data_IF_486064499485
#
_entry.id   IF_486064499485
#
_cell.length_a   1.000
_cell.length_b   1.000
_cell.length_c   1.000
_cell.angle_alpha   90.00
_cell.angle_beta   90.00
_cell.angle_gamma   90.00
#
_symmetry.space_group_name_H-M   'P 1'
#
loop_
_entity.id
_entity.type
_entity.pdbx_description
1 polymer ?
#
# COMPACT_ATOMS: atom_id res chain seq x y z
N UNK A 1 -4.84 14.11 -13.12
CA UNK A 1 -4.79 13.94 -11.39
C UNK A 1 -3.24 13.80 -11.50
N UNK A 2 -2.61 14.19 -10.39
CA UNK A 2 -1.55 14.19 -10.00
C UNK A 2 -0.94 12.81 -9.27
N UNK A 3 -0.20 11.85 -9.62
CA UNK A 3 0.17 10.58 -9.48
C UNK A 3 0.86 10.83 -7.79
N UNK A 4 0.25 9.79 -7.23
CA UNK A 4 0.99 9.69 -5.57
C UNK A 4 0.83 8.16 -5.07
N UNK A 5 1.33 8.13 -4.76
CA UNK A 5 1.95 6.36 -4.30
C UNK A 5 2.51 6.54 -2.85
N UNK A 6 2.11 5.90 -1.86
CA UNK A 6 2.61 5.59 -0.43
C UNK A 6 2.89 4.43 -0.33
N UNK A 7 4.34 3.91 0.55
CA UNK A 7 4.74 2.44 0.64
C UNK A 7 5.29 2.81 2.15
N UNK A 8 4.68 2.13 2.94
CA UNK A 8 5.05 1.90 4.18
C UNK A 8 5.28 0.56 4.72
N UNK A 9 6.85 0.00 5.15
CA UNK A 9 6.98 -1.23 5.30
C UNK A 9 7.51 -1.25 7.10
N UNK A 10 7.23 -2.28 7.72
CA UNK A 10 7.50 -2.24 9.18
C UNK A 10 7.97 -3.48 9.19
N UNK A 11 9.13 -3.89 10.41
CA UNK A 11 9.40 -5.45 11.47
C UNK A 11 8.86 -5.11 12.28
N UNK A 12 7.90 -5.98 12.87
CA UNK A 12 7.59 -5.82 13.99
C UNK A 12 8.59 -6.98 15.30
N UNK A 13 9.07 -8.22 14.77
CA UNK A 13 9.66 -8.74 15.74
C UNK A 13 11.00 -8.47 15.53
N UNK A 14 11.87 -7.67 14.56
CA UNK A 14 13.37 -7.57 15.09
C UNK A 14 13.47 -6.23 14.33
N UNK A 15 14.23 -5.73 15.03
CA UNK A 15 15.19 -4.15 14.17
C UNK A 15 16.27 -4.26 13.04
N UNK A 16 15.80 -3.43 12.13
CA UNK A 16 16.60 -3.43 11.06
C UNK A 16 17.83 -2.93 11.89
N UNK A 17 19.28 -3.85 11.06
CA UNK A 17 20.82 -3.82 11.28
C UNK A 17 21.17 -2.19 10.42
N UNK A 18 21.92 -2.11 10.65
CA UNK A 18 22.68 -1.03 10.34
C UNK A 18 23.14 -1.17 8.70
N UNK A 19 23.20 -2.29 8.23
CA UNK A 19 23.32 -2.48 6.80
C UNK A 19 22.07 -2.58 5.89
N UNK A 20 21.43 -3.34 6.64
CA UNK A 20 20.02 -3.40 5.97
C UNK A 20 19.02 -2.03 5.49
N UNK A 21 19.33 -1.26 6.93
CA UNK A 21 18.75 0.27 6.48
C UNK A 21 19.75 0.99 5.90
N UNK A 22 21.17 0.93 5.54
CA UNK A 22 21.25 1.50 4.57
C UNK A 22 20.86 0.98 2.83
N UNK A 23 20.97 -0.25 3.06
CA UNK A 23 20.33 -0.80 1.59
C UNK A 23 19.18 -0.81 1.46
N UNK A 24 18.58 0.12 2.07
CA UNK A 24 17.08 0.61 2.12
C UNK A 24 16.95 2.05 1.68
N UNK A 25 18.05 2.64 2.52
CA UNK A 25 17.63 3.79 2.21
C UNK A 25 18.61 4.30 1.00
N UNK A 26 19.16 3.65 0.41
CA UNK A 26 19.47 3.53 -1.19
C UNK A 26 18.85 3.49 -1.87
N UNK A 27 17.62 2.98 -1.98
CA UNK A 27 16.92 2.88 -3.21
C UNK A 27 15.76 4.35 -3.01
N UNK A 28 15.82 5.31 -2.49
CA UNK A 28 15.30 6.03 -2.54
C UNK A 28 15.96 7.52 -1.64
N UNK A 29 16.35 8.33 -2.33
CA UNK A 29 16.60 9.66 -1.69
C UNK A 29 15.68 10.18 -1.02
N UNK A 30 14.34 10.44 -0.75
CA UNK A 30 13.56 10.62 -0.47
C UNK A 30 12.62 9.47 0.76
N UNK A 31 13.53 8.28 0.93
CA UNK A 31 13.26 7.49 2.08
C UNK A 31 13.24 7.62 3.12
N UNK A 32 12.46 7.63 4.01
CA UNK A 32 12.54 7.86 6.00
C UNK A 32 12.55 6.33 5.92
N UNK A 33 13.56 6.26 6.63
CA UNK A 33 14.34 4.84 7.38
C UNK A 33 14.51 4.65 8.79
N UNK A 34 14.19 4.26 9.59
CA UNK A 34 14.02 4.33 10.89
C UNK A 34 14.65 2.36 11.17
N UNK A 35 14.36 2.62 12.44
CA UNK A 35 15.50 1.32 13.02
C UNK A 35 14.10 -0.13 12.85
N UNK A 36 12.91 0.16 12.45
CA UNK A 36 11.99 -0.72 12.75
C UNK A 36 10.44 -0.19 11.53
N UNK A 37 11.11 0.66 10.45
CA UNK A 37 10.11 1.27 9.39
C UNK A 37 10.55 2.00 8.33
N UNK A 38 10.37 1.42 7.34
CA UNK A 38 11.02 2.29 5.95
C UNK A 38 9.98 2.63 5.19
N UNK A 39 9.31 4.04 4.90
CA UNK A 39 8.80 4.67 4.54
C UNK A 39 9.30 5.44 2.74
N UNK A 40 8.31 4.65 2.10
CA UNK A 40 8.71 5.76 0.51
C UNK A 40 7.08 6.63 -0.13
N UNK A 41 7.39 7.79 -0.62
CA UNK A 41 6.66 8.38 -1.15
C UNK A 41 6.83 9.15 -2.59
N UNK A 42 6.19 8.93 -3.63
CA UNK A 42 6.03 9.14 -5.09
C UNK A 42 5.38 9.45 -5.14
N UNK A 43 5.35 10.73 -5.97
CA UNK A 43 4.88 11.89 -7.44
C UNK A 43 4.69 11.33 -8.30
N UNK A 44 5.28 10.30 -9.03
CA UNK A 44 5.53 10.73 -10.61
C UNK A 44 6.37 9.12 -10.21
N UNK A 45 6.18 8.24 -11.36
CA UNK A 45 6.86 6.88 -11.62
C UNK A 45 6.67 5.52 -10.49
N UNK A 46 7.38 4.39 -10.65
CA UNK A 46 7.43 3.39 -9.61
C UNK A 46 8.04 3.26 -8.82
N UNK A 47 7.91 2.67 -7.60
CA UNK A 47 8.30 1.73 -6.71
C UNK A 47 9.96 1.00 -6.89
N UNK A 48 11.08 1.21 -7.15
CA UNK A 48 12.18 0.51 -7.68
C UNK A 48 12.82 -0.47 -7.24
N UNK A 49 12.14 -0.45 -5.64
CA UNK A 49 12.56 -2.09 -5.29
C UNK A 49 12.01 -3.01 -5.06
N UNK A 50 12.62 -4.30 -5.13
CA UNK A 50 11.97 -5.28 -4.84
C UNK A 50 10.72 -5.89 -3.65
N UNK A 51 9.67 -5.44 -3.79
CA UNK A 51 9.31 -5.92 -2.33
C UNK A 51 8.42 -6.60 -1.52
N UNK A 52 8.64 -7.76 -2.75
CA UNK A 52 8.43 -9.62 -2.40
C UNK A 52 10.19 -9.49 -1.44
N UNK A 53 11.45 -9.40 -2.38
CA UNK A 53 12.34 -9.75 -1.28
C UNK A 53 12.97 -8.81 -0.32
N UNK A 54 12.10 -7.36 -0.05
CA UNK A 54 12.20 -6.64 1.11
C UNK A 54 11.58 -7.35 1.88
N UNK A 55 10.34 -7.58 2.01
CA UNK A 55 9.50 -8.36 2.81
C UNK A 55 9.84 -9.76 3.38
N UNK A 56 10.54 -10.64 2.22
CA UNK A 56 11.14 -11.65 2.96
C UNK A 56 11.98 -11.81 3.54
N UNK A 57 13.19 -10.44 3.06
CA UNK A 57 14.89 -10.43 4.25
C UNK A 57 14.58 -9.77 5.73
N UNK A 58 13.76 -8.78 5.52
CA UNK A 58 13.66 -7.68 6.59
C UNK A 58 12.67 -7.36 7.26
N UNK A 59 10.94 -7.04 6.45
CA UNK A 59 10.35 -6.46 6.92
C UNK A 59 9.33 -7.53 7.01
N UNK A 60 7.86 -7.24 7.85
CA UNK A 60 7.25 -8.38 8.11
C UNK A 60 5.66 -7.78 8.02
N UNK A 61 5.61 -6.54 7.45
CA UNK A 61 4.33 -6.21 7.28
C UNK A 61 4.71 -4.62 6.03
N UNK A 62 3.75 -4.92 4.62
CA UNK A 62 4.40 -3.55 3.56
C UNK A 62 3.09 -3.06 3.58
N UNK A 63 2.18 -1.76 3.50
CA UNK A 63 1.20 -0.74 3.66
C UNK A 63 1.34 -0.43 2.26
N UNK A 64 0.35 -0.72 0.97
CA UNK A 64 0.64 0.09 0.10
C UNK A 64 -0.75 0.93 -0.29
N UNK A 65 -0.44 2.63 -0.62
CA UNK A 65 -1.69 3.06 -1.21
C UNK A 65 -1.29 3.85 -2.25
N UNK A 66 -2.15 4.19 -3.32
CA UNK A 66 -2.19 4.93 -4.45
C UNK A 66 -3.50 5.94 -4.64
N UNK A 67 -3.08 6.90 -4.60
CA UNK A 67 -4.33 8.13 -5.06
C UNK A 67 -5.43 7.56 -6.14
N UNK A 68 -5.20 6.60 -7.32
CA UNK A 68 -6.31 6.17 -8.02
C UNK A 68 -7.02 4.83 -7.61
N UNK A 69 -6.88 4.96 -6.17
CA UNK A 69 -7.91 3.70 -5.65
C UNK A 69 -7.49 2.12 -5.17
N UNK A 70 -6.23 2.43 -5.26
CA UNK A 70 -5.37 0.77 -5.25
C UNK A 70 -4.75 1.12 -4.12
N UNK A 71 -5.11 0.08 -2.94
CA UNK A 71 -4.80 -0.09 -2.15
C UNK A 71 -4.24 -1.61 -1.65
N UNK A 72 -2.40 -1.76 -1.40
CA UNK A 72 -2.92 -2.99 -0.64
C UNK A 72 -2.16 -3.58 0.40
N UNK A 73 -1.98 -4.51 1.24
CA UNK A 73 -1.75 -5.02 3.03
C UNK A 73 -0.81 -6.61 2.52
N UNK A 74 0.33 -6.49 2.41
CA UNK A 74 1.21 -7.58 2.81
C UNK A 74 1.79 -7.78 4.14
N UNK A 75 1.26 -9.09 4.21
CA UNK A 75 1.69 -9.19 5.78
C UNK A 75 2.80 -11.18 5.37
N UNK A 76 3.83 -10.71 6.21
CA UNK A 76 4.72 -12.13 6.18
C UNK A 76 4.07 -12.82 7.16
N UNK A 77 3.75 -14.24 6.85
CA UNK A 77 3.36 -15.39 7.78
C UNK A 77 4.31 -16.44 7.89
N UNK A 78 4.37 -17.40 8.91
CA UNK A 78 5.32 -18.25 9.07
C UNK A 78 5.43 -19.42 7.89
N UNK A 79 4.19 -19.11 6.74
CA UNK A 79 3.70 -20.31 5.93
C UNK A 79 4.24 -19.34 4.69
N UNK A 80 4.66 -18.06 4.61
CA UNK A 80 5.02 -17.71 3.41
C UNK A 80 4.31 -15.98 3.83
N UNK A 81 4.04 -14.84 2.65
CA UNK A 81 3.70 -13.69 2.46
C UNK A 81 2.39 -13.78 2.02
N UNK A 82 1.53 -13.73 2.52
CA UNK A 82 -0.11 -13.40 2.37
C UNK A 82 -0.45 -12.05 2.22
N UNK A 83 -1.42 -11.51 0.73
CA UNK A 83 -1.30 -10.54 -0.05
C UNK A 83 -2.67 -10.43 -0.06
N UNK A 84 -3.31 -8.93 0.52
CA UNK A 84 -4.35 -8.72 1.12
C UNK A 84 -4.74 -7.01 -0.64
N UNK A 85 -5.16 -7.48 -1.50
CA UNK A 85 -5.39 -6.40 -2.80
C UNK A 85 -6.88 -5.63 -2.24
N UNK A 86 -6.45 -4.72 -1.80
CA UNK A 86 -8.60 -3.94 -2.41
C UNK A 86 -8.43 -2.96 -3.22
N UNK A 87 -8.89 -3.05 -4.13
CA UNK A 87 -9.33 -1.92 -5.24
C UNK A 87 -10.57 -0.88 -4.46
N UNK A 88 -10.02 0.16 -3.84
CA UNK A 88 -10.90 0.93 -3.43
C UNK A 88 -11.27 1.57 -4.22
N UNK A 89 -12.77 0.89 -4.50
CA UNK A 89 -13.61 1.85 -6.04
C UNK A 89 -14.46 3.18 -5.69
N UNK A 90 -13.59 4.10 -6.30
CA UNK A 90 -14.40 5.64 -6.31
C UNK A 90 -15.42 5.36 -7.11
N UNK A 91 -16.36 4.33 -6.22
CA UNK A 91 -17.98 4.69 -7.46
C UNK A 91 -18.39 6.14 -6.96
N UNK A 92 -18.24 6.67 -7.57
CA UNK A 92 -19.19 7.90 -8.38
C UNK A 92 -18.68 8.43 -10.24
N UNK A 93 -19.39 7.33 -10.29
CA UNK A 93 -19.92 7.19 -11.77
C UNK A 93 -21.11 7.79 -12.15
N UNK A 94 -21.74 8.91 -11.31
CA UNK A 94 -23.47 9.48 -11.89
C UNK A 94 -22.70 10.55 -12.78
N UNK A 95 -23.11 10.28 -13.76
CA UNK A 95 -23.11 10.69 -15.19
C UNK A 95 -24.43 11.55 -14.68
N UNK A 96 -24.20 12.89 -14.79
CA UNK A 96 -24.66 14.38 -14.26
C UNK A 96 -26.18 14.05 -14.18
N UNK A 97 -27.30 13.54 -13.30
CA UNK A 97 -28.66 13.50 -13.02
C UNK A 97 -28.66 13.55 -11.77
N UNK A 98 -29.52 14.54 -11.17
CA UNK A 98 -29.03 15.33 -9.33
C UNK A 98 -29.95 13.67 -8.66
N UNK A 99 -29.15 13.44 -8.12
CA UNK A 99 -29.73 12.57 -6.60
C UNK A 99 -28.62 13.00 -5.28
N UNK A 100 -29.35 13.75 -4.28
CA UNK A 100 -28.21 13.80 -3.18
C UNK A 100 -28.12 12.46 -2.30
N UNK A 101 -26.63 12.80 -1.96
CA UNK A 101 -25.39 12.00 -1.22
C UNK A 101 -26.05 11.18 -0.16
N UNK A 102 -27.30 10.73 0.33
CA UNK A 102 -27.80 10.17 1.21
C UNK A 102 -28.98 9.41 1.33
N UNK A 103 -29.50 8.43 -0.17
CA UNK A 103 -30.21 7.52 -0.20
C UNK A 103 -28.96 6.33 -0.15
N UNK A 104 -29.50 5.85 0.90
CA UNK A 104 -28.53 4.14 1.87
C UNK A 104 -29.88 3.65 0.97
N UNK A 105 -29.97 3.43 -0.55
CA UNK A 105 -30.80 2.36 -0.77
C UNK A 105 -29.76 0.71 -1.39
N UNK A 106 -30.09 0.01 -0.35
CA UNK A 106 -29.42 -1.11 -0.38
C UNK A 106 -29.77 -1.91 -1.67
N UNK A 107 -28.87 -1.78 -2.85
CA UNK A 107 -29.01 -2.73 -4.31
C UNK A 107 -28.92 -4.26 -3.80
N UNK A 108 -29.92 -4.23 -2.64
CA UNK A 108 -29.82 -6.04 -3.32
C UNK A 108 -30.32 -6.75 -4.23
N UNK A 109 -29.55 -7.32 -4.72
CA UNK A 109 -29.55 -8.41 -5.96
C UNK A 109 -30.16 -9.37 -5.73
N UNK A 110 -31.45 -8.99 -6.00
CA UNK A 110 -32.79 -10.14 -6.30
C UNK A 110 -32.39 -11.03 -7.63
N UNK A 111 -31.65 -12.26 -7.21
CA UNK A 111 -31.82 -13.36 -8.77
C UNK A 111 -33.35 -13.54 -8.75
N UNK A 112 -33.67 -13.04 -9.61
CA UNK A 112 -34.33 -14.49 -10.92
C UNK A 112 -34.17 -14.66 -12.28
#
# INVERSE_FOLDING_TARGET
>A
MSEYQYYDFRAIDQSLTAAQKASVASLSSRAQVSSQRAEFVYHYGDFRGNVTQLMRGTFDVMLYIANWGNASLNVKAAQGIVWGRRRIRHSCSGSWGQAPCWALSVCWSGSG
#
